data_IF_192814037096
#
_entry.id   IF_192814037096
#
_cell.length_a   1.000
_cell.length_b   1.000
_cell.length_c   1.000
_cell.angle_alpha   90.00
_cell.angle_beta   90.00
_cell.angle_gamma   90.00
#
_symmetry.space_group_name_H-M   'P 1'
#
loop_
_entity.id
_entity.type
_entity.pdbx_description
1 polymer ?
#
# COMPACT_ATOMS: atom_id res chain seq x y z
N UNK A 1 -91.98 5.30 -16.43
CA UNK A 1 -91.47 4.75 -17.68
C UNK A 1 -89.71 4.90 -17.67
N UNK A 2 -88.56 4.35 -16.95
CA UNK A 2 -87.84 3.56 -18.13
C UNK A 2 -87.01 4.39 -18.52
N UNK A 3 -85.79 4.14 -18.94
CA UNK A 3 -84.34 3.11 -18.43
C UNK A 3 -83.32 3.61 -18.40
N UNK A 4 -82.29 3.35 -17.53
CA UNK A 4 -81.55 2.60 -17.48
C UNK A 4 -79.89 2.64 -18.38
N UNK A 5 -78.91 3.47 -18.53
CA UNK A 5 -77.77 3.06 -19.25
C UNK A 5 -76.30 3.27 -18.64
N UNK A 6 -75.76 2.61 -18.13
CA UNK A 6 -74.27 2.59 -17.62
C UNK A 6 -73.40 3.44 -18.84
N UNK A 7 -72.60 4.05 -18.09
CA UNK A 7 -71.64 4.53 -18.95
C UNK A 7 -70.35 4.05 -18.46
N UNK A 8 -69.83 3.05 -18.98
CA UNK A 8 -68.31 2.06 -19.35
C UNK A 8 -67.40 2.47 -18.30
N UNK A 9 -66.60 2.07 -17.20
CA UNK A 9 -65.35 2.20 -16.64
C UNK A 9 -64.52 1.71 -17.92
N UNK A 10 -64.06 2.81 -18.61
CA UNK A 10 -62.22 2.29 -18.79
C UNK A 10 -60.99 2.17 -18.23
N UNK A 11 -61.10 1.20 -17.79
CA UNK A 11 -59.55 0.61 -16.94
C UNK A 11 -58.63 0.67 -18.11
N UNK A 12 -57.64 1.45 -17.97
CA UNK A 12 -56.29 1.75 -18.29
C UNK A 12 -55.00 0.71 -17.54
N UNK A 13 -54.46 0.17 -17.61
CA UNK A 13 -53.41 -0.82 -17.52
C UNK A 13 -52.29 -0.17 -18.38
N UNK A 14 -51.12 -0.31 -17.78
CA UNK A 14 -49.85 0.03 -18.27
C UNK A 14 -48.82 0.89 -17.90
N UNK A 15 -48.23 1.39 -16.49
CA UNK A 15 -47.57 1.17 -16.07
C UNK A 15 -45.72 0.96 -17.06
N UNK A 16 -44.94 1.38 -16.28
CA UNK A 16 -43.98 2.19 -17.03
C UNK A 16 -43.22 3.84 -17.20
N UNK A 17 -43.38 3.65 -15.57
CA UNK A 17 -42.21 4.88 -14.97
C UNK A 17 -41.29 4.52 -15.06
N UNK A 18 -40.37 4.94 -15.89
CA UNK A 18 -39.07 4.58 -16.10
C UNK A 18 -37.94 4.37 -14.94
N UNK A 19 -37.89 3.10 -14.66
CA UNK A 19 -36.54 2.98 -13.07
C UNK A 19 -35.27 4.03 -13.70
N UNK A 20 -35.50 4.78 -12.82
CA UNK A 20 -34.36 5.93 -12.73
C UNK A 20 -32.95 5.29 -12.11
N UNK A 21 -32.17 4.26 -13.49
CA UNK A 21 -31.12 3.43 -13.08
C UNK A 21 -30.21 5.20 -12.49
N UNK A 22 -29.61 4.49 -11.02
CA UNK A 22 -28.88 5.79 -10.41
C UNK A 22 -27.27 5.36 -11.31
N UNK A 23 -26.94 5.70 -12.40
CA UNK A 23 -25.71 5.81 -13.15
C UNK A 23 -24.47 5.63 -12.07
N UNK A 24 -23.94 5.05 -11.72
CA UNK A 24 -22.44 4.39 -10.59
C UNK A 24 -21.73 5.71 -11.17
N UNK A 25 -21.68 6.53 -9.78
CA UNK A 25 -20.26 7.77 -9.72
C UNK A 25 -19.14 7.46 -10.46
N UNK A 26 -19.19 7.57 -12.02
CA UNK A 26 -17.90 7.27 -12.45
C UNK A 26 -16.65 8.18 -11.99
N UNK A 27 -15.78 7.14 -10.67
CA UNK A 27 -14.55 8.69 -10.15
C UNK A 27 -14.19 8.60 -11.21
N UNK A 28 -13.87 9.85 -11.71
CA UNK A 28 -13.08 10.58 -12.84
C UNK A 28 -11.68 10.62 -12.21
N UNK A 29 -11.05 9.46 -13.09
CA UNK A 29 -9.61 9.55 -12.90
C UNK A 29 -8.86 10.62 -13.71
N UNK A 30 -8.83 12.01 -13.08
CA UNK A 30 -8.11 12.69 -13.66
C UNK A 30 -6.18 12.55 -13.95
N UNK A 31 -5.80 12.66 -14.99
CA UNK A 31 -4.61 12.18 -15.29
C UNK A 31 -3.21 13.73 -14.60
N UNK A 32 -4.07 13.80 -13.70
CA UNK A 32 -3.20 14.82 -12.49
C UNK A 32 -2.94 14.31 -10.95
N UNK A 33 -2.88 13.47 -10.77
CA UNK A 33 -3.11 12.87 -9.14
C UNK A 33 -1.83 12.26 -8.95
N UNK A 34 -1.21 12.40 -9.53
CA UNK A 34 0.84 11.54 -9.60
C UNK A 34 0.99 12.67 -7.99
N UNK A 35 1.38 12.39 -6.72
CA UNK A 35 1.92 13.09 -5.92
C UNK A 35 3.41 13.76 -5.90
N UNK A 36 3.72 14.57 -5.95
CA UNK A 36 4.82 15.15 -6.14
C UNK A 36 5.79 14.68 -5.33
N UNK A 37 6.95 14.66 -6.09
CA UNK A 37 8.43 14.04 -5.54
C UNK A 37 8.36 14.33 -3.76
N UNK A 38 8.66 15.51 -3.79
CA UNK A 38 8.97 16.65 -2.75
C UNK A 38 7.97 15.96 -1.50
N UNK A 39 6.53 15.95 -1.69
CA UNK A 39 5.57 15.33 -0.70
C UNK A 39 6.19 14.14 -0.25
N UNK A 40 6.22 12.82 -1.21
CA UNK A 40 6.65 11.31 -1.11
C UNK A 40 8.05 11.72 -0.40
N UNK A 41 8.75 12.49 -0.47
CA UNK A 41 10.00 12.62 0.62
C UNK A 41 9.94 12.64 1.75
N UNK A 42 9.06 13.88 1.80
CA UNK A 42 8.60 14.27 3.39
C UNK A 42 7.89 13.01 4.21
N UNK A 43 7.08 12.55 3.50
CA UNK A 43 6.51 11.29 3.84
C UNK A 43 6.95 10.27 4.30
N UNK A 44 8.05 9.86 3.31
CA UNK A 44 9.15 9.03 3.98
C UNK A 44 9.97 9.56 5.31
N UNK A 45 10.30 10.56 5.17
CA UNK A 45 11.71 11.32 5.97
C UNK A 45 10.51 11.04 7.40
N UNK A 46 9.52 12.00 7.50
CA UNK A 46 8.28 11.46 8.69
C UNK A 46 7.89 10.40 9.33
N UNK A 47 7.87 8.79 8.39
CA UNK A 47 7.43 7.50 8.40
C UNK A 47 9.11 7.24 9.17
N UNK A 48 10.10 6.86 8.79
CA UNK A 48 11.38 7.27 9.32
C UNK A 48 11.47 7.54 10.79
N UNK A 49 11.14 8.33 10.95
CA UNK A 49 11.06 9.03 12.64
C UNK A 49 10.06 7.87 13.73
N UNK A 50 9.00 8.03 13.47
CA UNK A 50 7.75 6.76 13.64
C UNK A 50 8.27 5.82 13.82
N UNK A 51 8.98 5.01 12.97
CA UNK A 51 9.29 3.94 12.37
C UNK A 51 10.64 3.54 13.47
N UNK A 52 11.70 4.42 13.76
CA UNK A 52 12.48 4.47 14.50
C UNK A 52 11.85 4.26 15.68
N UNK A 53 10.97 5.24 16.48
CA UNK A 53 10.40 4.96 17.51
C UNK A 53 9.90 3.48 17.72
N UNK A 54 8.69 2.99 16.74
CA UNK A 54 7.88 1.55 16.42
C UNK A 54 9.20 0.03 17.02
N UNK A 55 9.88 0.41 15.92
CA UNK A 55 11.62 -0.59 15.93
C UNK A 55 12.51 -0.33 17.33
N UNK A 56 12.32 0.70 18.00
CA UNK A 56 13.09 0.59 19.01
C UNK A 56 12.53 -0.08 20.68
N UNK A 57 11.49 0.41 20.41
CA UNK A 57 10.36 -0.19 21.24
C UNK A 57 10.17 -2.03 20.89
N UNK A 58 10.18 -2.29 19.94
CA UNK A 58 10.16 -3.54 19.63
C UNK A 58 11.17 -4.44 19.67
N UNK A 59 12.56 -3.89 19.37
CA UNK A 59 13.42 -3.89 19.90
C UNK A 59 13.94 -4.12 21.28
N UNK A 60 13.64 -3.09 22.11
CA UNK A 60 13.52 -3.29 23.90
C UNK A 60 13.16 -4.44 23.86
N UNK A 61 11.38 -4.48 23.60
CA UNK A 61 10.76 -5.64 24.32
C UNK A 61 11.53 -6.71 23.89
N UNK A 62 12.16 -7.37 22.73
CA UNK A 62 12.52 -7.95 22.22
C UNK A 62 13.53 -8.79 23.27
N UNK A 63 14.62 -7.54 23.66
CA UNK A 63 15.77 -7.57 24.37
C UNK A 63 15.87 -8.16 25.86
N UNK A 64 14.58 -7.73 26.03
CA UNK A 64 14.06 -7.43 28.22
C UNK A 64 13.67 -9.25 28.00
N UNK A 65 12.50 -9.53 27.02
CA UNK A 65 11.88 -10.83 26.81
C UNK A 65 12.69 -12.00 26.79
N UNK A 66 13.69 -11.93 25.97
CA UNK A 66 14.59 -12.96 25.51
C UNK A 66 16.06 -12.74 26.77
N UNK A 67 16.08 -12.03 27.25
CA UNK A 67 17.85 -11.62 28.30
C UNK A 67 18.35 -11.44 27.52
N UNK A 68 18.56 -10.90 26.10
CA UNK A 68 19.20 -11.32 25.14
C UNK A 68 20.35 -9.67 26.15
N UNK A 69 21.62 -10.57 26.35
CA UNK A 69 22.84 -9.60 26.81
C UNK A 69 24.13 -9.47 25.90
N UNK A 70 23.99 -10.15 24.65
CA UNK A 70 24.24 -9.92 24.01
C UNK A 70 24.07 -9.25 22.29
N UNK A 71 23.98 -9.00 21.51
CA UNK A 71 23.43 -8.27 20.39
C UNK A 71 24.09 -8.92 19.23
N UNK A 72 24.97 -10.02 19.39
CA UNK A 72 25.31 -11.05 18.27
C UNK A 72 24.37 -12.50 18.66
N UNK A 73 23.49 -12.29 19.89
CA UNK A 73 22.49 -13.34 19.95
C UNK A 73 21.42 -13.36 19.89
N UNK A 74 21.02 -14.44 19.09
CA UNK A 74 19.57 -14.21 18.38
C UNK A 74 19.52 -12.91 17.34
N UNK A 75 20.40 -12.64 16.51
CA UNK A 75 20.43 -11.47 15.53
C UNK A 75 19.43 -12.02 14.37
N UNK A 76 19.49 -12.95 14.15
CA UNK A 76 18.47 -13.26 12.83
C UNK A 76 16.86 -13.54 13.46
N UNK A 77 17.06 -13.65 14.40
CA UNK A 77 15.16 -13.82 15.32
C UNK A 77 14.57 -12.53 15.46
N UNK A 78 15.81 -11.81 15.92
CA UNK A 78 16.08 -10.11 16.24
C UNK A 78 14.69 -9.69 14.84
N UNK A 79 16.28 -9.79 13.89
CA UNK A 79 15.84 -9.22 12.53
C UNK A 79 14.50 -9.69 11.96
N UNK A 80 13.76 -10.94 12.59
CA UNK A 80 13.02 -11.24 11.70
C UNK A 80 11.68 -10.63 12.75
N UNK A 81 11.53 -10.32 14.06
CA UNK A 81 10.58 -9.56 14.99
C UNK A 81 10.77 -8.13 14.08
N UNK A 82 11.67 -8.16 14.03
CA UNK A 82 11.73 -6.42 13.48
C UNK A 82 10.81 -6.24 12.47
N UNK A 83 11.46 -7.20 11.37
CA UNK A 83 10.82 -7.12 10.21
C UNK A 83 9.19 -7.36 10.38
N UNK A 84 8.35 -8.14 11.42
CA UNK A 84 7.45 -8.50 11.78
C UNK A 84 6.49 -7.25 11.99
N UNK A 85 7.14 -7.14 13.17
CA UNK A 85 6.47 -6.03 14.07
C UNK A 85 6.31 -3.93 12.67
N UNK A 86 7.25 -3.94 12.10
CA UNK A 86 6.87 -3.16 10.78
C UNK A 86 6.20 -3.35 9.34
N UNK A 87 6.33 -4.91 9.39
CA UNK A 87 4.63 -5.73 8.29
C UNK A 87 3.77 -5.23 8.98
N UNK A 88 3.58 -5.86 10.18
CA UNK A 88 2.17 -4.77 10.86
C UNK A 88 1.52 -3.98 11.25
N UNK A 89 2.59 -3.15 10.91
CA UNK A 89 1.94 -1.31 11.01
C UNK A 89 1.85 -1.12 9.59
N UNK A 90 2.58 -1.60 8.66
CA UNK A 90 1.80 -0.89 7.20
C UNK A 90 0.92 -2.04 6.93
N UNK A 91 0.97 -3.15 6.99
CA UNK A 91 -0.31 -3.60 6.33
C UNK A 91 -1.35 -3.25 7.09
N UNK A 92 -1.79 -2.96 8.95
CA UNK A 92 -2.24 -2.68 9.53
C UNK A 92 -3.20 -1.18 8.94
N UNK A 93 -2.13 -0.07 8.20
CA UNK A 93 -2.41 1.11 8.03
C UNK A 93 -2.79 1.36 6.72
N UNK A 94 -2.72 0.39 6.00
CA UNK A 94 -3.08 0.41 4.72
C UNK A 94 -4.28 -0.49 4.45
N UNK A 95 -4.50 -1.51 5.30
CA UNK A 95 -6.21 -1.90 5.13
C UNK A 95 -7.02 -0.73 5.91
N UNK A 96 -6.97 -0.43 6.70
CA UNK A 96 -8.06 0.10 7.79
C UNK A 96 -7.95 1.97 7.30
N UNK A 97 -7.16 2.40 6.21
CA UNK A 97 -7.95 3.07 5.54
C UNK A 97 -6.42 4.12 3.86
N UNK A 98 -5.72 2.96 4.05
CA UNK A 98 -4.73 3.45 3.21
C UNK A 98 -3.79 4.37 3.42
N UNK A 99 -3.76 4.69 4.30
CA UNK A 99 -3.19 5.95 4.91
C UNK A 99 -1.79 5.64 6.37
N UNK A 100 -0.89 5.83 6.32
CA UNK A 100 -0.04 6.13 7.60
C UNK A 100 -0.08 7.67 8.06
N UNK A 101 -0.07 7.59 9.66
CA UNK A 101 0.49 8.99 9.78
C UNK A 101 0.95 9.99 8.92
N UNK A 102 2.20 9.80 8.53
CA UNK A 102 2.85 10.28 7.80
C UNK A 102 2.27 10.51 6.00
N UNK A 103 1.31 9.55 5.58
CA UNK A 103 0.83 9.59 4.14
C UNK A 103 -0.30 10.91 4.69
N UNK A 104 -1.24 10.61 5.77
CA UNK A 104 -2.24 11.59 6.18
C UNK A 104 -1.98 12.98 6.02
N UNK A 105 -0.74 13.56 6.61
CA UNK A 105 -0.23 14.82 6.75
C UNK A 105 0.48 15.36 5.38
N UNK A 106 0.63 14.38 4.70
CA UNK A 106 1.17 14.76 3.17
C UNK A 106 0.14 14.60 1.74
N UNK A 107 -1.55 14.30 2.73
CA UNK A 107 -2.24 13.81 1.85
C UNK A 107 -2.43 12.68 0.66
N UNK A 108 -1.38 11.53 1.05
CA UNK A 108 -1.11 10.37 0.20
C UNK A 108 -2.11 9.54 0.39
N UNK A 109 -2.55 8.84 -0.51
CA UNK A 109 -3.18 7.20 0.02
C UNK A 109 -2.93 6.36 -1.06
N UNK A 110 -2.55 5.26 -0.38
CA UNK A 110 -2.19 3.42 -1.12
C UNK A 110 -3.50 3.69 -1.14
N UNK A 111 -4.31 3.56 -2.72
CA UNK A 111 -4.89 2.46 -3.40
C UNK A 111 -5.32 1.40 -4.52
N UNK A 112 -6.06 0.49 -4.54
CA UNK A 112 -5.67 -0.43 -5.56
C UNK A 112 -5.42 0.53 -7.17
N UNK A 113 -5.14 -0.31 -8.19
CA UNK A 113 -5.09 0.34 -9.20
C UNK A 113 -6.68 0.81 -9.77
N UNK A 114 -7.32 0.37 -8.89
CA UNK A 114 -8.63 0.32 -9.61
C UNK A 114 -9.36 1.10 -8.72
N UNK A 115 -8.70 2.08 -7.56
CA UNK A 115 -9.15 2.97 -6.90
C UNK A 115 -9.53 2.68 -5.56
N UNK A 116 -10.06 1.38 -5.35
CA UNK A 116 -10.87 0.55 -4.22
C UNK A 116 -9.31 0.73 -3.14
N UNK A 117 -9.96 -0.02 -1.54
CA UNK A 117 -9.06 -0.08 -0.75
C UNK A 117 -8.46 -1.17 -1.11
N UNK A 118 -7.57 -1.27 -0.09
CA UNK A 118 -6.44 -2.22 -0.20
C UNK A 118 -7.20 -3.91 1.31
N UNK A 119 -6.95 -5.01 -0.15
CA UNK A 119 -7.74 -5.98 0.86
C UNK A 119 -5.92 -6.13 1.29
N UNK A 120 -6.19 -7.08 2.75
CA UNK A 120 -5.05 -7.89 3.80
C UNK A 120 -4.03 -8.33 2.96
N UNK A 121 -4.58 -9.15 1.87
CA UNK A 121 -3.19 -9.89 1.26
C UNK A 121 -3.08 -9.44 0.03
N UNK A 122 -3.22 -8.26 -0.33
CA UNK A 122 -2.44 -7.40 -1.21
C UNK A 122 -1.66 -6.42 -0.39
N UNK A 123 -2.14 -6.10 0.62
CA UNK A 123 -0.93 -5.20 1.45
C UNK A 123 0.29 -6.28 2.13
N UNK A 124 -0.12 -7.42 2.57
CA UNK A 124 1.11 -7.82 2.61
C UNK A 124 1.77 -8.47 1.71
N UNK A 125 1.28 -8.79 0.08
CA UNK A 125 1.94 -8.64 -1.19
C UNK A 125 2.73 -7.42 -1.34
N UNK A 126 2.43 -6.50 -1.31
CA UNK A 126 2.78 -5.22 -1.55
C UNK A 126 3.88 -4.99 -0.64
N UNK A 127 3.86 -5.32 0.52
CA UNK A 127 5.25 -5.30 1.86
C UNK A 127 6.13 -6.41 1.47
N UNK A 128 5.81 -7.34 0.83
CA UNK A 128 6.85 -8.26 0.88
C UNK A 128 7.83 -8.11 -0.53
N UNK A 129 6.89 -7.91 -1.59
CA UNK A 129 7.36 -7.35 -2.90
C UNK A 129 8.65 -5.84 -2.61
N UNK A 130 7.84 -5.11 -1.76
CA UNK A 130 8.94 -3.92 -1.03
C UNK A 130 9.93 -4.72 -0.60
N UNK A 131 9.79 -6.02 0.51
CA UNK A 131 11.59 -5.88 0.76
C UNK A 131 12.37 -6.79 -0.67
N UNK A 132 11.81 -6.87 -1.49
CA UNK A 132 12.54 -7.57 -2.84
C UNK A 132 14.07 -6.31 -3.22
N UNK A 133 13.52 -5.14 -2.74
CA UNK A 133 14.49 -4.51 -3.37
C UNK A 133 15.70 -4.25 -2.33
N UNK A 134 16.17 -4.96 -1.40
CA UNK A 134 16.87 -5.13 -0.09
C UNK A 134 17.14 -6.84 0.30
N UNK A 135 16.18 -7.34 0.07
CA UNK A 135 16.56 -8.87 0.81
C UNK A 135 17.52 -9.91 -0.04
N UNK A 136 17.37 -9.58 -1.55
CA UNK A 136 18.09 -10.68 -2.25
C UNK A 136 19.76 -10.45 -1.97
N UNK A 137 20.39 -9.15 -2.19
CA UNK A 137 21.82 -8.67 -2.13
C UNK A 137 22.42 -9.55 -1.08
N UNK A 138 21.26 -8.78 0.55
CA UNK A 138 22.01 -9.43 1.71
C UNK A 138 21.65 -10.83 2.01
N UNK A 139 20.31 -11.20 1.34
CA UNK A 139 20.47 -13.16 1.82
C UNK A 139 21.55 -13.89 0.85
N UNK A 140 22.34 -13.52 -0.41
CA UNK A 140 22.98 -13.49 -1.14
C UNK A 140 24.50 -13.99 -0.80
N UNK A 141 24.46 -12.82 0.73
CA UNK A 141 26.30 -13.01 1.53
C UNK A 141 26.42 -13.86 2.09
N UNK A 142 25.67 -14.81 2.93
CA UNK A 142 25.94 -15.44 3.35
C UNK A 142 26.20 -16.72 2.81
N UNK A 143 25.46 -16.93 1.65
CA UNK A 143 25.27 -17.95 0.91
C UNK A 143 26.22 -18.22 -0.11
N UNK A 144 27.11 -17.24 -0.71
CA UNK A 144 28.16 -16.85 -1.80
C UNK A 144 29.13 -16.66 -1.08
N UNK A 145 29.64 -16.66 0.33
CA UNK A 145 30.60 -16.21 1.40
C UNK A 145 31.46 -14.83 0.70
N UNK A 146 30.29 -13.96 0.27
CA UNK A 146 31.66 -12.93 -0.31
C UNK A 146 31.96 -11.84 0.96
N UNK A 147 32.93 -10.88 0.28
CA UNK A 147 33.27 -10.12 1.15
C UNK A 147 32.75 -9.29 1.11
N UNK A 148 32.65 -8.09 1.69
CA UNK A 148 31.90 -7.26 2.28
C UNK A 148 31.74 -6.10 1.47
N UNK A 149 33.19 -5.89 0.75
CA UNK A 149 33.46 -4.58 -0.55
C UNK A 149 32.41 -4.97 -1.94
N UNK A 150 32.25 -6.47 -2.00
CA UNK A 150 31.66 -7.40 -3.10
C UNK A 150 29.78 -7.63 -2.98
N UNK A 151 29.54 -7.60 -1.49
CA UNK A 151 28.20 -7.78 -1.14
C UNK A 151 27.75 -6.00 -0.98
N UNK A 152 28.30 -4.92 -0.69
CA UNK A 152 28.11 -3.50 -1.04
C UNK A 152 27.65 -3.46 -2.57
N UNK A 153 29.02 -3.87 -3.63
CA UNK A 153 28.61 -3.45 -5.21
C UNK A 153 27.55 -3.96 -5.48
N UNK A 154 27.30 -5.55 -5.12
CA UNK A 154 26.03 -6.30 -5.83
C UNK A 154 25.20 -5.27 -5.08
N UNK A 155 24.79 -5.00 -3.58
CA UNK A 155 23.63 -4.24 -3.26
C UNK A 155 23.70 -2.85 -4.13
N UNK A 156 24.85 -2.37 -4.23
CA UNK A 156 24.55 -1.21 -5.19
C UNK A 156 23.71 -0.90 -6.50
N UNK A 157 24.67 -2.11 -7.10
CA UNK A 157 24.17 -2.50 -8.78
C UNK A 157 22.26 -2.94 -8.52
N UNK A 158 22.26 -3.75 -7.70
CA UNK A 158 20.92 -4.23 -7.67
C UNK A 158 20.00 -3.05 -7.07
N UNK A 159 20.25 -2.08 -6.07
CA UNK A 159 19.66 -0.96 -5.74
C UNK A 159 19.68 -0.15 -7.16
N UNK A 160 20.71 0.05 -8.04
CA UNK A 160 20.41 1.06 -9.18
C UNK A 160 19.67 0.17 -10.17
N UNK A 161 19.47 -0.69 -10.30
CA UNK A 161 18.44 -1.73 -11.31
C UNK A 161 17.40 -1.63 -10.81
N UNK A 162 16.90 -2.16 -9.36
CA UNK A 162 15.75 -1.81 -8.99
C UNK A 162 15.32 -0.36 -8.80
N UNK A 163 15.80 0.88 -8.29
CA UNK A 163 15.55 1.88 -8.82
C UNK A 163 15.23 2.24 -10.20
N UNK A 164 15.94 2.30 -11.16
CA UNK A 164 15.92 2.48 -12.38
C UNK A 164 14.51 1.92 -13.34
N UNK A 165 13.95 0.91 -12.69
CA UNK A 165 12.64 -0.35 -12.82
C UNK A 165 11.53 0.67 -12.73
N UNK A 166 11.76 1.75 -11.80
CA UNK A 166 10.64 2.83 -10.79
C UNK A 166 10.70 4.18 -11.84
N UNK A 167 12.09 4.21 -12.71
CA UNK A 167 11.82 5.54 -13.69
C UNK A 167 11.57 5.05 -14.86
N UNK A 168 11.78 3.88 -15.75
CA UNK A 168 11.31 3.48 -16.96
C UNK A 168 9.96 3.28 -17.03
N UNK A 169 8.96 3.52 -16.18
CA UNK A 169 7.33 3.32 -16.57
C UNK A 169 7.12 4.57 -16.35
N UNK A 170 5.74 5.29 -17.86
CA UNK A 170 5.40 6.31 -17.77
C UNK A 170 4.38 6.73 -16.53
N UNK A 171 3.99 6.25 -15.57
CA UNK A 171 3.31 6.60 -14.56
C UNK A 171 4.54 6.80 -13.36
N UNK A 172 5.50 6.79 -13.37
CA UNK A 172 6.23 7.10 -12.27
C UNK A 172 5.80 6.44 -10.59
N UNK A 173 5.63 4.93 -11.72
CA UNK A 173 4.97 4.29 -10.17
C UNK A 173 6.32 3.19 -10.21
N UNK A 174 6.75 2.53 -8.82
CA UNK A 174 7.67 1.99 -8.08
C UNK A 174 7.30 0.14 -8.71
N UNK A 175 8.27 -0.36 -9.29
CA UNK A 175 7.77 -1.85 -9.79
C UNK A 175 7.04 -2.64 -8.14
N UNK A 176 7.34 -2.59 -7.81
CA UNK A 176 6.40 -3.31 -6.19
C UNK A 176 4.79 -2.57 -6.10
N UNK A 177 4.90 -1.27 -6.63
CA UNK A 177 3.07 -0.66 -6.36
C UNK A 177 2.78 -1.45 -7.93
N UNK A 178 3.28 -1.48 -8.52
CA UNK A 178 2.88 -2.19 -10.14
C UNK A 178 2.29 -3.04 -9.76
N UNK A 179 3.08 -3.94 -9.54
CA UNK A 179 3.46 -5.75 -9.35
C UNK A 179 2.01 -6.06 -8.46
N UNK A 180 2.16 -5.69 -7.44
CA UNK A 180 0.90 -5.84 -6.25
C UNK A 180 -0.26 -5.27 -6.55
N UNK A 181 -0.53 -4.08 -7.73
CA UNK A 181 -1.36 -3.70 -8.21
C UNK A 181 -2.02 -2.35 -7.86
N UNK A 182 -0.89 -1.97 -7.15
CA UNK A 182 -1.17 -0.80 -6.00
C UNK A 182 -0.53 0.79 -6.33
N UNK A 183 -1.32 1.56 -5.89
CA UNK A 183 -0.80 3.18 -6.55
C UNK A 183 -0.92 3.67 -5.27
N UNK A 184 -0.26 5.49 -5.41
CA UNK A 184 0.04 6.35 -4.35
C UNK A 184 -0.65 7.50 -4.92
N UNK A 185 -1.78 7.65 -4.58
CA UNK A 185 -2.52 9.23 -5.03
C UNK A 185 -2.90 9.98 -3.96
N UNK A 186 -2.69 11.23 -4.54
CA UNK A 186 -2.66 12.60 -3.53
C UNK A 186 -4.59 13.10 -3.65
N UNK A 187 -4.82 12.89 -1.97
CA UNK A 187 -6.43 13.01 -1.88
C UNK A 187 -6.90 14.89 -2.30
N UNK A 188 -7.84 14.65 -2.58
CA UNK A 188 -8.02 16.46 -2.07
C UNK A 188 -8.88 16.98 -0.90
N UNK A 189 -8.47 18.47 -0.63
CA UNK A 189 -8.24 19.26 -0.10
C UNK A 189 -10.38 19.06 0.66
#
# INVERSE_FOLDING_TARGET
MSESRATSATVNPDSGTASSASSPVAVSTSPGNSPSVRRRLAALLYEALLLFGVVFIAGYLFSTLTQQRNGLTHHNVMATWIGFVVGLYFVWFWTHGGQTLPMKTWRLRVVTANGAPLSAWRAVGRYLLAWLWFLPPLALHPLLGLRLPQTLAIAGIWFVLWAATGRLGASRQFLHDRLAGTRVIEVAR
#
